data_IF_854205675444
#
_entry.id   IF_854205675444
#
_cell.length_a   1.000
_cell.length_b   1.000
_cell.length_c   1.000
_cell.angle_alpha   90.00
_cell.angle_beta   90.00
_cell.angle_gamma   90.00
#
_symmetry.space_group_name_H-M   'P 1'
#
loop_
_entity.id
_entity.type
_entity.pdbx_description
1 polymer ?
#
# COMPACT_ATOMS: atom_id res chain seq x y z
N UNK A 1 12.51 -25.07 20.33
CA UNK A 1 12.43 -24.55 18.83
C UNK A 1 14.00 -25.56 18.26
N UNK A 2 15.02 -24.81 18.83
CA UNK A 2 16.66 -25.65 18.85
C UNK A 2 16.63 -27.24 17.95
N UNK A 3 15.79 -27.46 18.76
CA UNK A 3 15.87 -29.21 18.18
C UNK A 3 15.31 -29.25 17.21
N UNK A 4 13.76 -28.91 16.76
CA UNK A 4 12.98 -29.03 15.65
C UNK A 4 13.16 -28.02 14.54
N UNK A 5 13.98 -26.98 14.26
CA UNK A 5 14.62 -26.16 13.71
C UNK A 5 15.85 -26.13 13.45
N UNK A 6 16.72 -26.94 12.57
CA UNK A 6 18.22 -27.01 12.15
C UNK A 6 18.99 -25.98 11.45
N UNK A 7 17.87 -24.34 11.40
CA UNK A 7 18.82 -23.39 10.90
C UNK A 7 20.22 -22.98 11.58
N UNK A 8 20.74 -22.61 11.06
CA UNK A 8 22.15 -21.40 11.73
C UNK A 8 21.55 -20.16 12.68
N UNK A 9 20.12 -19.54 11.58
CA UNK A 9 19.48 -17.88 12.32
C UNK A 9 18.13 -18.29 13.13
N UNK A 10 18.14 -18.46 13.98
CA UNK A 10 16.77 -18.20 14.87
C UNK A 10 16.39 -16.66 15.09
N UNK A 11 15.30 -16.56 14.94
CA UNK A 11 14.44 -14.98 14.61
C UNK A 11 13.80 -15.02 15.63
N UNK A 12 13.99 -13.83 16.53
CA UNK A 12 13.27 -13.19 18.25
C UNK A 12 12.39 -12.20 17.57
N UNK A 13 11.64 -12.36 17.11
CA UNK A 13 11.15 -10.52 16.43
C UNK A 13 11.51 -8.92 17.07
N UNK A 14 10.96 -8.38 17.56
CA UNK A 14 12.00 -7.49 18.79
C UNK A 14 11.35 -6.55 18.31
N UNK A 15 10.46 -6.31 17.50
CA UNK A 15 9.69 -5.56 16.84
C UNK A 15 9.10 -4.53 17.57
N UNK A 16 8.44 -3.22 17.88
CA UNK A 16 7.27 -2.69 18.28
C UNK A 16 7.09 -2.78 19.62
N UNK A 17 8.19 -3.09 20.48
CA UNK A 17 8.18 -3.58 21.92
C UNK A 17 7.68 -2.41 22.88
N UNK A 18 6.32 -3.07 23.95
CA UNK A 18 5.91 -1.76 24.21
C UNK A 18 6.19 -1.91 25.75
N UNK A 19 6.72 -0.63 26.72
CA UNK A 19 7.66 -0.70 27.33
C UNK A 19 6.79 -0.30 28.72
N UNK A 20 5.33 0.09 28.93
CA UNK A 20 5.22 1.20 29.95
C UNK A 20 4.32 -0.06 30.98
N UNK A 21 4.87 -1.72 30.79
CA UNK A 21 4.85 -2.10 31.74
C UNK A 21 5.79 -2.50 32.49
N UNK A 22 7.28 -2.27 32.28
CA UNK A 22 8.37 -2.69 32.51
C UNK A 22 8.32 -1.81 33.03
N UNK A 23 7.80 -0.34 33.00
CA UNK A 23 7.93 0.87 33.39
C UNK A 23 7.62 1.18 34.90
N UNK A 24 6.23 0.17 35.43
CA UNK A 24 5.47 0.04 36.74
C UNK A 24 6.03 -1.20 37.01
N UNK A 25 6.61 -2.12 36.19
CA UNK A 25 7.40 -3.26 36.89
C UNK A 25 8.19 -3.06 38.51
N UNK A 26 8.09 -3.38 39.68
CA UNK A 26 9.46 -3.25 40.19
C UNK A 26 10.96 -4.44 40.30
N UNK A 27 10.17 -5.57 39.39
CA UNK A 27 11.35 -6.69 39.50
C UNK A 27 12.42 -5.73 38.50
N UNK A 28 11.37 -5.41 37.18
CA UNK A 28 12.21 -4.83 36.06
C UNK A 28 12.77 -3.75 36.22
N UNK A 29 12.12 -2.64 37.06
CA UNK A 29 13.06 -1.65 38.05
C UNK A 29 14.38 -1.71 39.00
N UNK A 30 14.25 -3.12 40.08
CA UNK A 30 15.16 -2.99 40.54
C UNK A 30 16.19 -3.99 39.34
N UNK A 31 16.18 -4.67 38.59
CA UNK A 31 16.74 -5.14 37.10
C UNK A 31 17.45 -4.12 36.65
N UNK A 32 17.06 -2.93 36.46
CA UNK A 32 17.32 -1.72 35.68
C UNK A 32 18.56 -1.12 36.40
N UNK A 33 18.54 -0.82 38.14
CA UNK A 33 19.14 -0.11 38.57
C UNK A 33 20.14 -1.20 39.22
N UNK A 34 20.15 -2.55 38.94
CA UNK A 34 21.00 -3.45 39.07
C UNK A 34 22.50 -3.82 37.97
N UNK A 35 21.71 -3.15 37.03
CA UNK A 35 22.41 -3.37 35.41
C UNK A 35 22.73 -1.68 35.20
N UNK A 36 22.67 -0.68 36.07
CA UNK A 36 23.02 0.65 35.29
C UNK A 36 22.56 0.75 34.25
N UNK A 37 21.33 0.19 34.11
CA UNK A 37 20.36 1.11 32.72
C UNK A 37 19.45 2.48 33.02
N UNK A 38 19.58 3.24 32.16
CA UNK A 38 18.93 4.93 32.03
C UNK A 38 17.81 4.29 31.72
N UNK A 39 17.11 4.06 30.71
CA UNK A 39 16.01 4.10 29.63
C UNK A 39 15.46 2.29 30.11
N UNK A 40 14.06 2.40 30.37
CA UNK A 40 13.09 1.30 30.34
C UNK A 40 13.42 0.31 29.08
N UNK A 41 13.86 1.09 27.85
CA UNK A 41 14.39 0.39 26.37
C UNK A 41 15.23 -0.06 26.52
N UNK A 42 15.86 0.01 27.48
CA UNK A 42 17.37 -0.71 27.23
C UNK A 42 17.96 -2.53 27.85
N UNK A 43 16.33 -2.61 28.70
CA UNK A 43 15.62 -4.01 29.01
C UNK A 43 15.74 -4.45 28.00
N UNK A 44 15.41 -4.25 26.76
CA UNK A 44 15.35 -4.96 25.84
C UNK A 44 16.97 -5.43 25.01
N UNK A 45 17.67 -4.14 25.31
CA UNK A 45 19.25 -4.42 24.81
C UNK A 45 19.73 -5.92 26.02
N UNK A 46 19.32 -5.71 27.16
CA UNK A 46 19.74 -6.50 27.77
C UNK A 46 19.46 -8.27 27.51
N UNK A 47 17.81 -8.30 27.24
CA UNK A 47 17.44 -9.53 26.64
C UNK A 47 18.03 -10.14 25.56
N UNK A 48 18.39 -9.16 24.49
CA UNK A 48 18.74 -9.37 23.34
C UNK A 48 20.13 -10.23 23.88
N UNK A 49 21.17 -9.34 24.47
CA UNK A 49 22.31 -10.32 25.06
C UNK A 49 22.15 -11.08 25.46
N UNK A 50 21.27 -12.12 26.41
CA UNK A 50 21.11 -12.66 26.99
C UNK A 50 20.40 -13.90 26.07
N UNK A 51 19.73 -13.76 24.91
CA UNK A 51 19.68 -14.60 24.31
C UNK A 51 20.63 -15.25 23.08
N UNK A 52 21.70 -13.41 22.82
CA UNK A 52 22.15 -13.82 21.51
C UNK A 52 23.19 -14.64 21.98
N UNK A 53 23.70 -14.88 23.85
CA UNK A 53 24.90 -15.60 24.47
C UNK A 53 24.29 -17.19 24.00
N UNK A 54 23.11 -16.76 24.99
CA UNK A 54 22.80 -18.43 24.62
C UNK A 54 22.36 -19.32 23.23
N UNK A 55 22.25 -18.21 22.06
CA UNK A 55 22.07 -19.11 21.00
C UNK A 55 24.07 -19.52 19.93
N UNK A 56 24.41 -18.64 20.65
CA UNK A 56 26.10 -18.58 20.19
C UNK A 56 26.28 -20.11 21.22
N UNK A 57 26.62 -20.77 22.18
CA UNK A 57 26.78 -21.48 23.00
C UNK A 57 26.06 -22.69 22.67
N UNK A 58 25.01 -22.58 21.88
CA UNK A 58 23.99 -23.66 20.97
C UNK A 58 24.42 -23.64 19.19
N UNK A 59 25.89 -23.09 19.12
CA UNK A 59 26.16 -22.91 17.20
C UNK A 59 25.21 -22.40 16.59
N UNK A 60 24.32 -21.23 17.10
CA UNK A 60 23.24 -20.13 16.70
C UNK A 60 23.78 -19.14 16.30
N UNK A 61 23.36 -18.02 15.40
CA UNK A 61 23.45 -16.94 15.32
C UNK A 61 22.12 -16.19 15.54
N UNK A 62 21.88 -14.91 16.45
CA UNK A 62 20.15 -14.59 16.77
C UNK A 62 20.50 -13.44 15.51
N UNK A 63 18.92 -13.63 15.28
CA UNK A 63 18.36 -12.27 14.18
C UNK A 63 17.14 -12.37 14.61
N UNK A 64 16.95 -10.73 14.60
CA UNK A 64 15.58 -9.73 14.78
C UNK A 64 15.29 -8.82 13.59
N UNK A 65 14.29 -7.95 14.22
CA UNK A 65 13.95 -6.66 13.51
C UNK A 65 15.18 -6.13 14.26
N UNK A 66 15.46 -4.91 13.32
CA UNK A 66 16.48 -3.75 13.77
C UNK A 66 16.20 -3.35 14.77
N UNK A 67 15.19 -2.90 15.40
CA UNK A 67 14.51 -3.03 17.01
C UNK A 67 15.56 -3.61 17.92
N UNK A 68 15.96 -4.55 17.59
CA UNK A 68 17.13 -5.57 19.07
C UNK A 68 18.31 -4.86 19.32
N UNK A 69 19.00 -3.85 18.49
CA UNK A 69 20.16 -3.17 18.54
C UNK A 69 20.35 -1.94 18.61
N UNK A 70 18.39 -1.38 18.33
CA UNK A 70 18.51 0.31 18.55
C UNK A 70 18.27 0.68 20.23
N UNK A 71 17.81 -0.30 21.06
CA UNK A 71 17.50 0.09 22.06
C UNK A 71 18.28 -0.19 23.31
N UNK A 72 19.81 -0.47 23.34
CA UNK A 72 21.40 -0.45 24.15
C UNK A 72 22.08 -1.17 23.64
N UNK A 73 23.43 -1.29 24.19
CA UNK A 73 24.43 -2.28 23.24
C UNK A 73 24.78 -3.75 23.36
N UNK A 74 23.97 -4.19 22.08
CA UNK A 74 24.49 -5.75 21.98
C UNK A 74 25.81 -5.69 21.57
N UNK A 75 26.72 -6.95 22.73
CA UNK A 75 27.62 -7.16 22.45
C UNK A 75 27.95 -8.31 21.80
N UNK A 76 27.05 -9.36 21.19
CA UNK A 76 27.10 -10.65 20.39
C UNK A 76 26.84 -9.95 19.27
N UNK A 77 27.54 -10.80 17.96
CA UNK A 77 27.61 -10.70 16.53
C UNK A 77 25.92 -10.96 16.19
N UNK A 78 24.99 -9.85 16.20
CA UNK A 78 23.31 -10.53 15.87
C UNK A 78 23.36 -10.59 14.22
N UNK A 79 22.02 -10.38 13.66
CA UNK A 79 21.60 -9.96 12.25
C UNK A 79 20.14 -9.03 12.53
N UNK A 80 20.76 -7.68 12.21
CA UNK A 80 19.47 -7.35 11.84
C UNK A 80 18.56 -7.05 10.56
N UNK A 81 17.37 -7.27 10.73
CA UNK A 81 16.35 -7.08 9.61
C UNK A 81 15.89 -5.63 9.88
N UNK A 82 16.43 -4.72 8.68
CA UNK A 82 16.13 -3.14 8.75
C UNK A 82 15.25 -3.12 8.00
N UNK A 83 14.01 -2.60 8.50
CA UNK A 83 12.77 -2.38 8.00
C UNK A 83 11.95 -1.02 8.17
N UNK A 84 12.41 -0.09 8.98
CA UNK A 84 12.01 0.95 8.94
C UNK A 84 12.35 1.55 8.01
N UNK A 85 13.77 1.69 6.86
CA UNK A 85 14.21 2.80 6.08
C UNK A 85 15.66 1.95 5.69
N UNK A 86 15.79 2.18 4.66
CA UNK A 86 17.34 1.55 4.73
C UNK A 86 18.73 1.85 4.63
N UNK A 87 18.18 3.57 5.60
CA UNK A 87 19.28 3.70 6.49
C UNK A 87 20.05 3.24 7.91
N UNK A 88 18.88 2.26 8.85
CA UNK A 88 19.41 1.78 9.34
C UNK A 88 20.09 0.89 9.75
N UNK A 89 19.78 -0.19 8.15
CA UNK A 89 21.63 -0.88 8.03
C UNK A 89 22.18 -0.46 8.27
N UNK A 90 23.01 1.25 8.13
CA UNK A 90 24.27 1.72 8.42
C UNK A 90 23.94 1.35 10.14
N UNK A 91 23.24 1.46 10.94
CA UNK A 91 23.16 1.48 11.94
C UNK A 91 23.55 0.00 12.60
N UNK A 92 23.16 -0.83 12.16
CA UNK A 92 23.72 -2.35 12.59
C UNK A 92 25.20 -2.67 11.95
N UNK A 93 25.47 -1.96 10.89
CA UNK A 93 27.13 -1.94 10.16
C UNK A 93 28.19 -1.52 10.61
N UNK A 94 27.51 -0.01 11.27
CA UNK A 94 28.19 0.37 11.94
C UNK A 94 28.63 0.13 14.06
N UNK A 95 27.44 -0.95 13.91
CA UNK A 95 27.93 -1.00 15.04
C UNK A 95 28.72 -2.59 14.89
N UNK A 96 29.08 -3.40 14.34
CA UNK A 96 29.65 -4.46 13.93
C UNK A 96 28.90 -5.41 14.14
N UNK A 97 27.08 -5.20 13.32
CA UNK A 97 26.70 -6.49 13.17
C UNK A 97 26.57 -6.79 12.09
N UNK A 98 25.80 -7.73 11.60
CA UNK A 98 24.98 -8.14 9.99
C UNK A 98 23.64 -7.33 9.71
N UNK A 99 23.31 -7.17 8.65
CA UNK A 99 22.29 -6.30 8.20
C UNK A 99 21.38 -7.72 6.90
N UNK A 100 19.97 -7.65 7.36
CA UNK A 100 19.10 -8.32 5.52
C UNK A 100 18.04 -6.50 5.70
N UNK A 101 18.67 -6.47 4.15
CA UNK A 101 17.46 -5.39 3.89
C UNK A 101 16.19 -5.19 3.87
N UNK A 102 15.55 -5.38 4.29
CA UNK A 102 13.68 -5.24 4.00
C UNK A 102 12.91 -4.10 4.47
N UNK A 103 13.18 -2.61 3.63
CA UNK A 103 12.55 -1.12 4.31
C UNK A 103 11.16 -1.62 4.05
N UNK A 104 10.31 -1.14 4.67
CA UNK A 104 8.93 -1.42 4.03
C UNK A 104 8.43 -0.88 2.89
N UNK A 105 9.31 0.31 2.98
CA UNK A 105 9.35 1.59 1.51
C UNK A 105 9.20 0.54 0.15
N UNK A 106 10.05 -0.58 -0.03
CA UNK A 106 10.49 -1.22 -0.93
C UNK A 106 9.97 -2.51 -0.83
N UNK A 107 10.04 -3.47 0.46
CA UNK A 107 9.82 -4.71 0.10
C UNK A 107 8.99 -4.97 0.82
N UNK A 108 7.88 -4.22 1.43
CA UNK A 108 6.80 -4.82 2.42
C UNK A 108 5.29 -5.04 1.37
N UNK A 109 5.34 -6.50 0.30
CA UNK A 109 4.57 -6.96 -0.72
C UNK A 109 2.76 -6.87 -0.21
N UNK A 110 2.78 -6.86 1.10
CA UNK A 110 1.47 -6.70 1.58
C UNK A 110 0.49 -5.14 1.11
N UNK A 111 1.40 -3.89 0.87
CA UNK A 111 0.92 -3.16 -0.13
C UNK A 111 0.82 -2.75 -1.08
N UNK A 112 -0.34 -2.85 -1.77
CA UNK A 112 -0.81 -2.47 -2.88
C UNK A 112 0.17 -1.82 -4.09
N UNK A 113 0.25 -2.33 -5.28
CA UNK A 113 0.76 -1.21 -5.83
C UNK A 113 0.65 0.09 -6.41
N UNK A 114 -0.48 0.37 -6.56
CA UNK A 114 -0.98 1.76 -6.61
C UNK A 114 -2.23 2.52 -5.63
N UNK A 115 -2.38 3.57 -5.89
CA UNK A 115 -3.77 3.91 -5.05
C UNK A 115 -4.67 4.46 -6.22
N UNK A 116 -5.10 3.46 -6.45
CA UNK A 116 -6.17 3.83 -8.04
C UNK A 116 -7.76 2.41 -7.51
N UNK A 117 -8.59 3.27 -7.90
CA UNK A 117 -10.17 2.13 -7.80
C UNK A 117 -9.51 0.72 -8.25
N UNK A 118 -10.05 -0.30 -7.65
CA UNK A 118 -9.82 -1.68 -7.78
C UNK A 118 -8.92 -2.01 -7.38
N UNK A 119 -8.34 -1.36 -7.13
CA UNK A 119 -6.51 -1.80 -6.65
C UNK A 119 -7.21 -2.83 -4.87
N UNK A 120 -6.43 -4.20 -4.57
CA UNK A 120 -6.66 -4.54 -3.60
C UNK A 120 -5.99 -3.55 -2.42
N UNK A 121 -6.59 -3.68 -1.78
CA UNK A 121 -6.53 -2.77 -0.27
C UNK A 121 -6.44 -3.72 0.72
N UNK A 122 -4.62 -3.28 1.07
CA UNK A 122 -4.16 -4.08 1.69
C UNK A 122 -3.62 -2.90 2.80
N UNK A 123 -2.44 -3.19 3.73
CA UNK A 123 -1.65 -2.39 4.01
C UNK A 123 -1.60 -1.19 4.03
N UNK A 124 -2.07 0.11 4.72
CA UNK A 124 -2.54 1.38 4.36
C UNK A 124 -1.37 2.53 4.96
N UNK A 125 -0.31 2.21 6.17
CA UNK A 125 0.51 3.01 6.41
C UNK A 125 1.52 3.32 6.09
N UNK A 126 1.90 2.65 4.58
CA UNK A 126 3.33 3.20 3.68
C UNK A 126 2.42 3.30 2.29
N UNK A 127 2.74 4.67 1.62
CA UNK A 127 2.76 4.68 0.13
C UNK A 127 2.06 3.30 -0.55
N UNK A 128 1.69 2.94 -1.85
CA UNK A 128 1.96 1.72 -2.80
C UNK A 128 3.18 1.76 -2.86
N UNK A 129 3.78 0.59 -3.25
CA UNK A 129 4.75 -0.13 -3.78
C UNK A 129 4.96 -0.84 -5.02
N UNK A 130 4.96 0.39 -6.21
CA UNK A 130 4.35 -0.07 -7.88
C UNK A 130 6.42 -1.51 -8.08
N UNK A 131 5.89 -2.46 -8.90
CA UNK A 131 6.95 -2.75 -9.61
C UNK A 131 8.54 -2.64 -9.67
N UNK A 132 8.52 -0.85 -10.12
CA UNK A 132 9.35 -0.39 -10.11
C UNK A 132 10.10 0.50 -9.21
N UNK A 133 9.18 0.92 -7.72
CA UNK A 133 9.40 0.94 -7.05
C UNK A 133 10.19 -0.33 -5.98
N UNK A 134 10.11 -1.32 -5.94
CA UNK A 134 10.72 -2.80 -5.80
C UNK A 134 12.29 -2.54 -5.92
N UNK A 135 11.93 -2.64 -7.46
CA UNK A 135 13.14 -2.45 -8.26
C UNK A 135 14.51 -1.85 -8.51
N UNK A 136 13.67 -0.17 -7.96
CA UNK A 136 14.73 0.67 -7.79
C UNK A 136 15.06 0.76 -6.37
N UNK A 137 15.19 0.00 -5.55
CA UNK A 137 15.52 -0.13 -3.97
C UNK A 137 16.88 0.15 -3.94
N UNK A 138 17.60 0.97 -2.99
CA UNK A 138 19.20 1.68 -3.00
C UNK A 138 19.76 0.29 -1.93
N UNK A 139 20.56 -0.53 -2.71
CA UNK A 139 21.45 -1.47 -1.94
C UNK A 139 22.89 -0.98 -1.87
N UNK A 140 23.34 -0.32 -2.33
CA UNK A 140 24.77 -0.13 -2.33
C UNK A 140 25.08 1.36 -1.75
N UNK A 141 24.29 2.52 -1.27
CA UNK A 141 24.31 3.11 -0.80
C UNK A 141 24.42 2.71 0.98
N UNK A 142 23.64 1.15 1.20
CA UNK A 142 23.41 0.93 2.31
C UNK A 142 24.23 -0.43 2.87
N UNK A 143 24.71 -1.17 1.37
CA UNK A 143 25.62 -2.50 1.57
C UNK A 143 26.65 -2.00 1.25
N UNK A 144 27.88 -1.61 1.00
CA UNK A 144 28.88 -2.07 0.31
C UNK A 144 29.77 -1.60 1.66
N UNK A 145 29.60 -2.12 2.77
CA UNK A 145 29.90 -3.04 3.86
C UNK A 145 29.54 -4.60 3.51
N UNK A 146 30.69 -5.46 3.89
CA UNK A 146 31.08 -6.85 4.10
C UNK A 146 29.71 -7.43 4.94
N UNK A 147 29.11 -6.50 5.52
CA UNK A 147 28.22 -6.83 7.05
C UNK A 147 26.78 -7.30 6.03
N UNK A 148 26.33 -6.73 5.17
CA UNK A 148 24.94 -6.37 4.58
C UNK A 148 25.07 -7.81 3.74
N UNK A 149 23.82 -9.23 4.09
CA UNK A 149 23.99 -10.31 3.52
C UNK A 149 22.95 -10.76 2.84
N UNK A 150 22.39 -9.84 2.64
CA UNK A 150 21.18 -10.13 1.68
C UNK A 150 19.96 -9.09 1.64
N UNK A 151 19.26 -9.55 0.76
CA UNK A 151 17.38 -8.92 0.35
C UNK A 151 16.30 -9.56 1.38
N UNK A 152 15.35 -8.60 2.05
CA UNK A 152 14.28 -9.58 1.99
C UNK A 152 12.88 -9.22 1.71
N UNK A 153 11.99 -9.59 1.10
CA UNK A 153 10.77 -9.15 1.46
C UNK A 153 9.69 -9.94 2.39
N UNK A 154 8.81 -9.00 2.68
CA UNK A 154 7.75 -9.22 3.76
C UNK A 154 6.43 -8.98 3.37
N UNK A 155 5.32 -10.20 3.46
CA UNK A 155 3.87 -10.25 3.36
C UNK A 155 3.09 -10.51 4.06
N UNK A 156 2.82 -9.61 5.13
CA UNK A 156 1.75 -9.79 6.34
C UNK A 156 0.54 -9.83 5.77
N UNK A 157 0.00 -10.54 6.22
CA UNK A 157 -1.66 -11.06 6.05
C UNK A 157 -2.77 -10.92 7.09
N UNK A 158 -2.31 -10.54 8.06
CA UNK A 158 -3.22 -10.01 9.73
C UNK A 158 -4.25 -8.65 8.52
N UNK A 159 -3.99 -7.73 8.03
CA UNK A 159 -4.41 -7.25 6.97
C UNK A 159 -5.69 -7.37 6.23
N UNK A 160 -5.94 -8.60 5.63
CA UNK A 160 -6.83 -9.45 4.89
C UNK A 160 -7.89 -10.43 5.66
N UNK A 161 -7.31 -10.91 6.87
CA UNK A 161 -8.21 -11.25 7.89
C UNK A 161 -9.09 -10.92 8.52
N UNK A 162 -8.82 -9.40 8.59
CA UNK A 162 -10.17 -8.62 9.22
C UNK A 162 -11.33 -8.35 8.12
N UNK A 163 -11.31 -8.21 7.20
CA UNK A 163 -12.80 -8.78 6.42
C UNK A 163 -12.92 -7.68 5.58
N UNK A 164 -12.14 -6.75 5.62
CA UNK A 164 -12.17 -5.01 5.25
C UNK A 164 -11.79 -4.81 3.53
N UNK A 165 -11.11 -5.91 3.17
CA UNK A 165 -10.87 -6.12 1.43
C UNK A 165 -12.07 -5.59 1.11
N UNK A 166 -12.25 -4.72 0.09
CA UNK A 166 -13.57 -4.66 -1.05
C UNK A 166 -13.29 -5.46 -1.96
N UNK A 167 -13.40 -6.92 -1.77
CA UNK A 167 -13.19 -7.95 -2.75
C UNK A 167 -14.13 -7.82 -4.18
N UNK A 168 -14.89 -6.74 -4.51
CA UNK A 168 -15.66 -7.01 -5.57
C UNK A 168 -15.32 -7.19 -6.68
N UNK A 169 -14.01 -6.68 -6.74
CA UNK A 169 -13.19 -6.51 -8.00
C UNK A 169 -12.27 -6.90 -8.64
N UNK A 170 -11.58 -8.04 -7.83
CA UNK A 170 -10.90 -9.31 -8.02
C UNK A 170 -11.70 -10.22 -8.42
N UNK A 171 -11.95 -10.82 -9.89
CA UNK A 171 -12.03 -11.90 -10.32
C UNK A 171 -11.07 -12.98 -9.41
N UNK A 172 -11.72 -13.07 -7.75
CA UNK A 172 -10.75 -14.20 -7.21
C UNK A 172 -11.64 -15.33 -6.78
N UNK A 173 -11.13 -16.50 -7.77
CA UNK A 173 -12.19 -18.20 -7.58
C UNK A 173 -11.87 -18.17 -6.05
N UNK A 174 -12.39 -19.34 -5.75
CA UNK A 174 -13.21 -19.86 -4.47
C UNK A 174 -11.38 -20.14 -3.29
N UNK A 175 -10.34 -19.85 -3.60
CA UNK A 175 -9.15 -19.89 -2.49
C UNK A 175 -8.83 -18.22 -3.15
N UNK A 176 -9.20 -17.38 -2.19
CA UNK A 176 -9.10 -15.96 -1.83
C UNK A 176 -7.82 -16.03 -1.59
N UNK A 177 -7.32 -16.45 -0.48
CA UNK A 177 -6.18 -16.44 0.03
C UNK A 177 -4.93 -16.40 -0.47
N UNK A 178 -4.76 -17.54 -1.19
CA UNK A 178 -3.64 -17.74 -2.05
C UNK A 178 -3.80 -16.88 -3.63
N UNK A 179 -4.40 -16.20 -3.89
CA UNK A 179 -4.74 -15.60 -4.91
C UNK A 179 -4.93 -14.18 -4.69
N UNK A 180 -4.85 -13.37 -3.37
CA UNK A 180 -4.46 -12.47 -3.43
C UNK A 180 -2.62 -12.38 -2.81
N UNK A 181 -2.32 -13.20 -2.61
CA UNK A 181 -0.64 -13.63 -2.15
C UNK A 181 -0.34 -13.44 -3.22
N UNK A 182 -0.37 -14.36 -4.52
CA UNK A 182 -0.19 -14.15 -5.93
C UNK A 182 -0.53 -13.43 -6.49
N UNK A 183 -1.15 -12.33 -6.40
CA UNK A 183 -1.31 -11.02 -6.89
C UNK A 183 -0.56 -9.86 -6.18
N UNK A 184 -0.37 -9.63 -5.36
CA UNK A 184 0.47 -9.15 -4.51
C UNK A 184 1.95 -9.21 -4.69
N UNK A 185 2.41 -9.91 -4.60
CA UNK A 185 3.82 -10.77 -4.64
C UNK A 185 4.43 -10.79 -6.55
N UNK A 186 3.73 -10.76 -7.17
CA UNK A 186 4.26 -11.21 -8.87
C UNK A 186 3.14 -10.09 -9.25
N UNK A 187 4.26 -9.45 -10.26
CA UNK A 187 5.35 -9.58 -10.68
C UNK A 187 6.70 -9.35 -9.74
N UNK A 188 6.22 -8.09 -8.35
CA UNK A 188 6.92 -7.46 -7.54
C UNK A 188 8.68 -8.49 -6.98
N UNK A 189 7.71 -9.68 -7.17
CA UNK A 189 9.23 -10.82 -5.70
C UNK A 189 10.00 -10.76 -7.05
N UNK A 190 9.78 -10.80 -8.51
CA UNK A 190 10.82 -10.57 -9.70
C UNK A 190 12.31 -9.93 -9.13
N UNK A 191 11.54 -8.27 -9.20
CA UNK A 191 12.31 -7.18 -8.69
C UNK A 191 12.98 -7.69 -7.50
N UNK A 192 12.38 -8.02 -6.43
CA UNK A 192 13.20 -8.52 -4.96
C UNK A 192 14.62 -9.70 -5.46
N UNK A 193 13.86 -10.33 -5.89
CA UNK A 193 14.80 -11.63 -6.94
C UNK A 193 16.49 -10.71 -7.15
N UNK A 194 15.81 -10.02 -8.66
CA UNK A 194 17.08 -9.22 -9.17
C UNK A 194 17.54 -7.87 -8.44
N UNK A 195 16.86 -7.49 -7.76
CA UNK A 195 17.94 -6.60 -6.60
C UNK A 195 18.91 -7.16 -5.51
N UNK A 196 18.47 -8.61 -5.16
CA UNK A 196 19.65 -9.38 -4.47
C UNK A 196 20.44 -10.02 -5.30
N UNK A 197 20.47 -10.54 -6.19
CA UNK A 197 21.68 -11.08 -7.16
C UNK A 197 22.40 -10.09 -7.82
N UNK A 198 21.72 -9.00 -8.69
CA UNK A 198 22.57 -7.92 -9.43
C UNK A 198 23.18 -6.57 -8.58
N UNK A 199 24.48 -6.27 -8.97
CA UNK A 199 24.53 -4.98 -8.49
C UNK A 199 23.85 -3.85 -8.81
N UNK A 200 23.74 -2.84 -8.03
CA UNK A 200 22.83 -1.70 -8.19
C UNK A 200 23.03 -1.00 -9.02
N UNK A 201 24.83 -0.82 -9.82
CA UNK A 201 25.26 -0.34 -10.66
C UNK A 201 24.80 -0.48 -12.36
N UNK A 202 24.47 -1.94 -12.37
CA UNK A 202 24.09 -2.75 -13.69
C UNK A 202 23.08 -2.80 -13.27
N UNK A 203 21.76 -2.50 -12.66
CA UNK A 203 20.61 -2.38 -13.11
C UNK A 203 19.82 -1.54 -14.23
N UNK A 204 19.12 -2.20 -15.25
CA UNK A 204 18.13 -1.34 -16.02
C UNK A 204 16.68 -1.57 -16.20
N UNK A 205 16.47 -0.86 -15.38
CA UNK A 205 14.47 -1.00 -15.20
C UNK A 205 13.68 -1.41 -16.32
N UNK A 206 14.33 -0.39 -17.73
CA UNK A 206 13.71 -1.23 -19.24
C UNK A 206 13.90 -2.45 -19.52
N UNK A 207 15.42 -2.53 -19.42
CA UNK A 207 15.75 -4.14 -19.73
C UNK A 207 15.04 -5.66 -18.62
N UNK A 208 14.83 -5.20 -17.20
CA UNK A 208 14.14 -5.80 -16.51
C UNK A 208 12.87 -6.09 -16.77
N UNK A 209 11.93 -4.60 -16.81
CA UNK A 209 11.09 -5.07 -17.47
C UNK A 209 10.70 -5.61 -18.55
N UNK A 210 11.51 -4.96 -19.79
CA UNK A 210 11.42 -6.18 -21.01
C UNK A 210 11.37 -7.88 -20.38
N UNK A 211 12.13 -8.16 -19.62
CA UNK A 211 12.48 -9.38 -19.56
C UNK A 211 11.53 -10.20 -18.59
N UNK A 212 10.55 -9.29 -17.90
CA UNK A 212 9.56 -9.38 -16.58
C UNK A 212 8.35 -9.92 -17.77
N UNK A 213 8.05 -9.12 -18.90
CA UNK A 213 7.09 -9.42 -20.30
C UNK A 213 7.06 -11.06 -20.52
N UNK A 214 8.21 -11.51 -20.73
CA UNK A 214 8.65 -12.85 -21.08
C UNK A 214 8.26 -13.89 -19.87
N UNK A 215 8.15 -13.64 -18.56
CA UNK A 215 8.02 -14.54 -17.56
C UNK A 215 6.72 -14.43 -17.45
N UNK A 216 5.70 -13.37 -18.07
CA UNK A 216 4.05 -13.71 -17.89
C UNK A 216 3.94 -15.15 -18.24
N UNK A 217 3.90 -15.17 -19.62
CA UNK A 217 3.67 -17.28 -20.15
C UNK A 217 4.23 -18.19 -19.33
N UNK A 218 4.98 -17.56 -18.48
CA UNK A 218 5.24 -19.20 -17.43
C UNK A 218 4.62 -18.84 -16.12
N UNK A 219 3.92 -17.35 -15.92
CA UNK A 219 3.46 -17.64 -14.32
C UNK A 219 1.67 -18.32 -15.17
N UNK A 220 1.37 -17.70 -16.32
CA UNK A 220 -0.19 -18.26 -16.67
C UNK A 220 0.24 -19.66 -16.63
N UNK A 221 1.13 -20.46 -17.21
CA UNK A 221 1.43 -21.59 -17.31
C UNK A 221 1.66 -22.80 -16.28
N UNK A 222 1.96 -21.67 -14.78
CA UNK A 222 1.64 -22.46 -14.01
C UNK A 222 0.69 -21.89 -12.68
N UNK A 223 -0.62 -21.57 -13.56
CA UNK A 223 -1.53 -21.21 -13.07
C UNK A 223 -1.90 -19.84 -12.37
N UNK A 224 -0.62 -19.26 -11.64
CA UNK A 224 -0.40 -18.23 -11.11
C UNK A 224 -1.54 -17.00 -11.31
N UNK A 225 -2.13 -16.39 -10.46
CA UNK A 225 -3.03 -14.94 -9.67
C UNK A 225 -2.25 -13.59 -10.01
N UNK A 226 -1.56 -13.78 -10.63
CA UNK A 226 -0.79 -12.35 -10.68
C UNK A 226 -1.07 -10.94 -11.22
N UNK A 227 -0.58 -9.90 -10.96
CA UNK A 227 -0.89 -8.68 -11.21
C UNK A 227 -0.79 -8.55 -12.49
N UNK A 228 -1.70 -8.04 -13.39
CA UNK A 228 -1.80 -8.11 -14.47
C UNK A 228 -1.59 -6.72 -15.14
N UNK A 229 0.10 -6.03 -15.75
CA UNK A 229 0.25 -4.99 -15.67
C UNK A 229 -1.03 -4.15 -16.53
N UNK A 230 -1.13 -2.87 -16.08
CA UNK A 230 -1.70 -1.72 -17.49
C UNK A 230 -1.04 -1.46 -18.26
N UNK A 231 -1.69 -1.14 -19.16
CA UNK A 231 -1.00 -0.24 -20.57
C UNK A 231 -0.41 0.79 -19.89
N UNK A 232 0.79 1.42 -20.45
CA UNK A 232 1.12 2.43 -20.27
C UNK A 232 1.49 3.46 -21.31
N UNK A 233 1.49 4.98 -20.47
CA UNK A 233 2.19 6.04 -21.62
C UNK A 233 3.47 5.99 -22.00
N UNK A 234 3.42 5.56 -23.33
CA UNK A 234 4.99 6.14 -23.75
C UNK A 234 5.17 7.24 -24.61
N UNK A 235 4.37 8.12 -24.65
CA UNK A 235 4.26 9.12 -25.23
C UNK A 235 2.56 10.39 -24.94
N UNK A 236 2.86 11.24 -24.50
CA UNK A 236 1.85 12.19 -24.40
C UNK A 236 2.33 13.59 -24.71
N UNK A 237 1.28 13.58 -26.12
CA UNK A 237 1.70 15.21 -26.96
C UNK A 237 0.27 15.75 -26.56
N UNK A 238 0.60 17.26 -26.28
CA UNK A 238 -0.34 18.31 -25.98
C UNK A 238 -0.63 19.23 -27.36
N UNK A 239 -1.70 19.24 -27.88
CA UNK A 239 -2.02 19.82 -29.34
C UNK A 239 -2.02 21.31 -29.37
N UNK A 240 -1.97 21.86 -30.05
CA UNK A 240 -2.43 23.59 -30.14
C UNK A 240 -3.54 24.10 -29.96
N UNK A 241 -4.72 22.84 -30.22
CA UNK A 241 -5.97 23.04 -29.98
C UNK A 241 -6.56 22.97 -28.28
N UNK A 242 -5.21 22.20 -27.25
CA UNK A 242 -5.84 21.46 -26.18
C UNK A 242 -6.06 20.21 -26.09
N UNK A 243 -6.15 19.96 -27.17
CA UNK A 243 -6.41 18.25 -27.24
C UNK A 243 -5.07 17.94 -26.87
N UNK A 244 -5.18 16.04 -26.37
CA UNK A 244 -3.69 15.85 -25.74
C UNK A 244 -3.84 14.27 -26.48
N UNK A 245 -2.56 13.54 -27.45
CA UNK A 245 -2.51 12.54 -28.27
C UNK A 245 -1.41 11.58 -26.94
N UNK A 246 -2.27 10.43 -26.60
CA UNK A 246 -1.70 9.13 -26.04
C UNK A 246 -0.85 8.32 -26.84
N UNK A 247 0.09 8.11 -27.02
CA UNK A 247 0.54 6.58 -27.14
C UNK A 247 1.04 5.94 -26.09
N UNK A 248 0.35 4.49 -26.39
CA UNK A 248 0.14 3.63 -25.70
C UNK A 248 0.98 2.30 -25.83
N UNK A 249 1.63 1.78 -24.82
CA UNK A 249 2.04 0.14 -25.04
C UNK A 249 1.72 -0.89 -23.71
N UNK A 250 1.73 -1.95 -24.19
CA UNK A 250 1.37 -3.32 -22.96
C UNK A 250 3.17 -4.03 -23.10
N UNK A 251 3.47 -3.99 -21.82
CA UNK A 251 4.87 -4.72 -20.96
C UNK A 251 4.73 -6.52 -21.45
N UNK A 252 2.98 -6.96 -21.48
CA UNK A 252 2.76 -8.33 -21.76
C UNK A 252 2.60 -8.47 -23.00
N UNK A 253 3.69 -9.49 -23.68
CA UNK A 253 3.80 -10.57 -25.22
C UNK A 253 2.44 -10.86 -25.41
N UNK A 254 2.41 -10.27 -26.51
CA UNK A 254 0.72 -10.42 -27.37
C UNK A 254 -0.45 -10.25 -26.82
N UNK A 255 -0.12 -9.56 -25.92
CA UNK A 255 -1.77 -8.53 -25.16
C UNK A 255 -2.13 -7.73 -26.17
N UNK A 256 -3.76 -7.50 -26.06
CA UNK A 256 -4.45 -6.65 -26.55
C UNK A 256 -4.45 -5.20 -25.76
N UNK A 257 -4.07 -3.98 -25.94
CA UNK A 257 -5.19 -3.49 -25.21
C UNK A 257 -6.43 -2.66 -25.61
N UNK A 258 -7.53 -2.67 -24.75
CA UNK A 258 -8.64 -2.19 -24.98
C UNK A 258 -8.88 -1.13 -24.25
N UNK A 259 -9.44 0.36 -24.75
CA UNK A 259 -9.80 1.83 -24.47
C UNK A 259 -10.94 2.07 -24.38
N UNK A 260 -10.93 3.22 -23.89
CA UNK A 260 -12.16 4.19 -23.79
C UNK A 260 -11.72 5.78 -24.32
N UNK A 261 -12.70 6.71 -24.75
CA UNK A 261 -12.45 7.94 -24.47
C UNK A 261 -13.65 9.12 -24.04
N UNK A 262 -14.02 8.38 -23.01
CA UNK A 262 -15.34 8.70 -22.13
C UNK A 262 -15.69 8.93 -20.95
N UNK A 263 -14.21 8.47 -20.37
CA UNK A 263 -14.09 8.17 -19.09
C UNK A 263 -14.62 6.93 -18.26
N UNK A 264 -15.54 6.56 -19.10
CA UNK A 264 -15.96 5.00 -19.06
C UNK A 264 -14.77 3.54 -18.70
N UNK A 265 -14.77 2.47 -17.61
CA UNK A 265 -13.80 1.86 -17.83
C UNK A 265 -14.32 1.00 -19.29
N UNK A 266 -13.13 0.78 -19.93
CA UNK A 266 -13.31 -0.40 -21.04
C UNK A 266 -13.44 -1.78 -20.49
N UNK A 267 -13.37 -2.61 -21.18
CA UNK A 267 -13.71 -4.09 -21.05
C UNK A 267 -13.29 -4.97 -21.98
N UNK A 268 -13.12 -6.28 -22.60
CA UNK A 268 -12.62 -7.13 -23.11
C UNK A 268 -13.18 -7.20 -24.82
N UNK A 269 -14.86 -6.08 -24.34
CA UNK A 269 -14.82 -5.77 -25.56
C UNK A 269 -14.63 -4.43 -26.43
N UNK A 270 -14.60 -3.22 -25.71
CA UNK A 270 -14.41 -1.97 -25.66
C UNK A 270 -13.17 -2.00 -27.26
N UNK A 271 -12.89 -0.87 -28.15
CA UNK A 271 -12.18 -0.48 -29.02
C UNK A 271 -10.74 -1.02 -29.15
N UNK A 272 -10.21 -1.58 -29.63
CA UNK A 272 -8.83 -1.91 -29.61
C UNK A 272 -7.79 -1.27 -30.05
N UNK A 273 -6.84 -0.94 -29.40
CA UNK A 273 -6.00 -0.27 -29.44
C UNK A 273 -5.22 -0.21 -30.87
N UNK A 274 -4.61 0.94 -31.61
CA UNK A 274 -4.04 0.22 -33.27
C UNK A 274 -3.06 1.56 -33.65
N UNK A 275 -2.74 2.69 -32.54
CA UNK A 275 -2.49 3.68 -32.83
C UNK A 275 -2.94 4.46 -32.17
N UNK A 276 -1.98 5.78 -32.21
CA UNK A 276 -2.58 6.79 -30.77
C UNK A 276 -3.87 7.46 -31.31
N UNK A 277 -4.41 7.96 -30.00
CA UNK A 277 -5.03 8.40 -29.49
C UNK A 277 -5.60 9.75 -28.76
N UNK A 278 -6.27 10.13 -29.55
CA UNK A 278 -6.34 12.06 -29.42
C UNK A 278 -7.69 12.03 -28.74
N UNK A 279 -7.84 12.67 -27.70
CA UNK A 279 -9.03 13.28 -26.79
C UNK A 279 -8.88 14.93 -26.70
N UNK A 280 -10.02 15.57 -26.40
CA UNK A 280 -10.21 16.96 -25.70
C UNK A 280 -9.48 17.45 -24.15
N UNK A 281 -10.11 16.23 -23.43
CA UNK A 281 -9.61 15.58 -22.16
C UNK A 281 -8.69 14.63 -21.99
N UNK A 282 -7.56 14.84 -21.39
CA UNK A 282 -6.86 13.86 -20.89
C UNK A 282 -7.14 12.38 -19.88
N UNK A 283 -8.37 12.86 -18.73
CA UNK A 283 -8.56 12.66 -17.94
C UNK A 283 -10.10 11.34 -18.72
N UNK A 284 -10.27 11.85 -20.10
CA UNK A 284 -11.88 10.89 -20.36
C UNK A 284 -10.79 9.28 -20.89
N UNK A 285 -9.67 8.93 -20.84
CA UNK A 285 -8.68 7.76 -21.44
C UNK A 285 -9.08 7.12 -20.81
N UNK A 286 -9.45 6.12 -20.56
CA UNK A 286 -9.10 4.66 -20.05
C UNK A 286 -8.64 3.12 -20.77
N UNK A 287 -7.76 2.50 -20.38
CA UNK A 287 -7.30 1.78 -21.16
C UNK A 287 -7.40 0.54 -20.33
N UNK A 288 -6.95 -0.55 -20.76
CA UNK A 288 -6.88 -2.07 -19.90
C UNK A 288 -5.56 -2.60 -21.25
N UNK A 289 -5.01 -3.48 -20.23
CA UNK A 289 -4.42 -4.98 -21.19
C UNK A 289 -5.24 -6.36 -20.80
N UNK A 290 -5.77 -6.88 -22.07
CA UNK A 290 -6.68 -7.84 -22.24
C UNK A 290 -5.17 -9.11 -22.42
N UNK A 291 -5.37 -10.21 -21.89
CA UNK A 291 -4.88 -11.65 -22.38
C UNK A 291 -5.96 -12.60 -22.41
N UNK A 292 -5.76 -13.40 -23.71
CA UNK A 292 -6.13 -14.53 -24.06
C UNK A 292 -8.17 -14.23 -24.22
N UNK A 293 -8.24 -13.05 -24.23
CA UNK A 293 -9.56 -12.24 -24.74
C UNK A 293 -10.35 -11.97 -23.77
N UNK A 294 -10.11 -12.39 -22.34
CA UNK A 294 -11.26 -12.69 -21.03
C UNK A 294 -10.67 -12.09 -19.89
N UNK A 295 -9.22 -12.24 -19.24
CA UNK A 295 -8.47 -11.86 -18.45
C UNK A 295 -8.06 -10.39 -18.90
N UNK A 296 -8.44 -9.49 -17.78
CA UNK A 296 -7.78 -7.67 -18.07
C UNK A 296 -7.23 -6.96 -16.77
N UNK A 297 -6.51 -6.33 -16.92
CA UNK A 297 -5.86 -5.44 -16.17
C UNK A 297 -6.95 -4.46 -15.36
N UNK A 298 -5.78 -4.06 -14.34
CA UNK A 298 -6.94 -2.61 -14.11
C UNK A 298 -6.92 -1.39 -14.42
N UNK A 299 -7.67 -0.58 -15.06
CA UNK A 299 -7.68 0.23 -16.19
C UNK A 299 -6.51 1.82 -15.73
N UNK A 300 -5.64 1.82 -16.64
CA UNK A 300 -4.80 2.86 -16.45
C UNK A 300 -5.68 3.77 -15.94
N UNK A 301 -5.51 4.48 -15.00
CA UNK A 301 -6.06 6.15 -14.20
C UNK A 301 -5.09 7.19 -14.17
N UNK A 302 -5.64 8.23 -14.34
CA UNK A 302 -5.37 9.34 -14.12
C UNK A 302 -5.71 9.90 -12.97
N UNK A 303 -4.59 10.40 -11.81
CA UNK A 303 -5.66 10.91 -10.21
C UNK A 303 -6.27 12.19 -10.72
N UNK A 304 -6.82 12.44 -10.34
CA UNK A 304 -8.14 13.68 -10.69
C UNK A 304 -7.29 15.26 -10.46
N UNK A 305 -7.38 15.94 -10.86
CA UNK A 305 -6.63 17.50 -10.60
C UNK A 305 -7.59 18.24 -9.56
N UNK A 306 -7.06 17.96 -8.05
CA UNK A 306 -7.53 18.36 -6.96
C UNK A 306 -7.38 19.91 -6.21
N UNK A 307 -6.84 20.60 -7.49
CA UNK A 307 -6.06 22.24 -7.18
C UNK A 307 -7.40 22.92 -7.04
N UNK A 308 -8.31 22.23 -8.01
CA UNK A 308 -9.75 23.85 -8.08
C UNK A 308 -10.34 23.22 -6.79
N UNK A 309 -10.59 22.00 -6.06
CA UNK A 309 -10.91 21.72 -4.51
C UNK A 309 -10.59 22.17 -3.39
N UNK A 310 -9.36 22.62 -3.55
CA UNK A 310 -8.57 22.89 -1.98
C UNK A 310 -9.27 23.98 -1.27
N UNK A 311 -11.04 24.63 -1.72
CA UNK A 311 -11.36 25.18 -0.60
C UNK A 311 -12.04 24.45 0.10
N UNK A 312 -12.64 22.75 -0.35
CA UNK A 312 -13.13 21.79 0.60
C UNK A 312 -12.15 21.16 1.62
N UNK A 313 -11.05 21.59 1.09
CA UNK A 313 -9.81 20.77 2.53
C UNK A 313 -8.92 19.69 1.78
N UNK A 314 -8.81 18.48 2.94
CA UNK A 314 -7.73 17.33 2.01
C UNK A 314 -9.15 16.32 1.61
N UNK A 315 -8.06 16.42 0.08
CA UNK A 315 -9.04 14.85 -0.47
C UNK A 315 -8.38 13.27 0.69
N UNK A 316 -10.09 12.68 0.88
CA UNK A 316 -9.56 11.76 1.66
C UNK A 316 -10.28 9.97 1.01
N UNK A 317 -10.98 10.41 -0.04
CA UNK A 317 -11.65 9.35 -1.04
C UNK A 317 -11.70 9.66 -2.10
N UNK A 318 -12.07 9.04 -2.93
CA UNK A 318 -13.01 9.13 -4.55
C UNK A 318 -12.81 7.76 -5.04
N UNK A 319 -14.39 7.79 -5.43
CA UNK A 319 -15.17 6.31 -5.89
C UNK A 319 -15.22 6.68 -7.65
N UNK A 320 -14.88 5.58 -8.56
CA UNK A 320 -15.19 5.61 -9.71
C UNK A 320 -15.99 4.17 -9.78
N UNK A 321 -16.39 4.43 -11.31
CA UNK A 321 -17.67 3.36 -11.77
C UNK A 321 -17.84 2.19 -11.00
N UNK A 322 -16.80 1.97 -11.10
CA UNK A 322 -16.46 0.34 -10.46
C UNK A 322 -16.81 0.13 -8.76
N UNK A 323 -16.65 1.14 -8.13
CA UNK A 323 -17.07 1.10 -6.25
C UNK A 323 -18.64 1.44 -6.43
N UNK A 324 -19.63 2.16 -7.27
CA UNK A 324 -20.57 2.55 -6.85
C UNK A 324 -21.90 1.68 -7.61
N UNK A 325 -22.41 0.61 -6.65
CA UNK A 325 -23.56 -0.50 -6.53
C UNK A 325 -24.92 0.29 -6.18
N UNK A 326 -25.63 -0.28 -7.26
CA UNK A 326 -26.56 -0.08 -7.20
C UNK A 326 -28.02 0.17 -6.40
N UNK A 327 -27.39 -0.61 -5.23
CA UNK A 327 -27.97 -1.49 -3.75
C UNK A 327 -26.97 -0.28 -2.81
N UNK A 328 -27.46 -0.04 -1.92
CA UNK A 328 -26.56 0.31 -0.58
C UNK A 328 -25.90 -0.08 -0.16
N UNK A 329 -24.63 0.49 -0.17
CA UNK A 329 -23.56 0.13 0.42
C UNK A 329 -22.48 1.27 1.25
N UNK A 330 -21.52 0.88 1.89
CA UNK A 330 -21.15 1.61 2.78
C UNK A 330 -19.77 1.64 2.43
N UNK A 331 -19.00 3.06 2.28
CA UNK A 331 -17.94 2.96 1.40
C UNK A 331 -16.94 3.78 2.49
N UNK A 332 -16.01 2.70 3.27
CA UNK A 332 -14.89 2.60 4.20
C UNK A 332 -13.59 3.40 3.70
N UNK A 333 -12.87 4.25 4.46
CA UNK A 333 -11.78 5.40 4.07
C UNK A 333 -10.93 6.04 5.90
N UNK A 334 -9.85 6.05 5.20
CA UNK A 334 -9.16 6.63 6.36
C UNK A 334 -8.66 7.83 6.14
N UNK A 335 -9.01 7.99 7.39
CA UNK A 335 -8.62 9.89 7.75
C UNK A 335 -7.76 9.75 8.70
N UNK A 336 -7.17 8.90 9.53
CA UNK A 336 -6.02 8.98 10.51
C UNK A 336 -5.09 10.11 9.48
N UNK A 337 -4.58 10.98 10.51
CA UNK A 337 -3.48 12.42 9.81
C UNK A 337 -4.35 13.33 8.82
N UNK A 338 -5.37 13.09 8.72
CA UNK A 338 -6.37 14.19 7.92
C UNK A 338 -7.06 14.67 9.33
N UNK A 339 -7.40 13.72 10.00
CA UNK A 339 -8.14 14.55 11.26
C UNK A 339 -6.82 15.00 12.23
N UNK A 340 -7.18 16.43 12.59
CA UNK A 340 -5.32 17.17 13.72
C UNK A 340 -6.13 17.26 15.20
N UNK A 341 -7.39 16.73 15.69
CA UNK A 341 -7.92 17.52 16.99
C UNK A 341 -9.21 17.40 17.03
N UNK A 342 -9.09 18.17 18.31
CA UNK A 342 -10.79 18.21 18.44
C UNK A 342 -11.92 19.28 17.73
N UNK A 343 -12.67 19.21 17.58
CA UNK A 343 -13.40 20.66 16.84
C UNK A 343 -14.28 19.61 15.45
N UNK A 344 -14.79 21.14 14.82
CA UNK A 344 -16.02 20.45 14.01
C UNK A 344 -14.77 20.65 12.45
N UNK A 345 -15.47 19.89 12.02
CA UNK A 345 -15.27 19.49 10.22
C UNK A 345 -16.48 19.13 9.59
N UNK A 346 -15.85 19.57 8.21
CA UNK A 346 -16.95 19.65 6.92
C UNK A 346 -16.38 17.91 5.99
N UNK A 347 -17.34 17.15 6.09
CA UNK A 347 -16.63 16.26 5.13
C UNK A 347 -17.87 16.77 3.79
N UNK A 348 -17.10 16.94 2.59
CA UNK A 348 -17.43 17.13 1.36
C UNK A 348 -17.31 16.36 0.26
N UNK A 349 -18.89 15.72 -0.08
CA UNK A 349 -18.77 14.84 -1.29
C UNK A 349 -18.96 15.64 -2.58
N UNK A 350 -18.36 15.57 -3.35
CA UNK A 350 -18.53 16.08 -5.23
C UNK A 350 -18.35 15.31 -5.75
N UNK A 351 -19.34 14.72 -6.92
CA UNK A 351 -19.78 13.99 -8.00
C UNK A 351 -18.88 14.59 -9.49
N UNK A 352 -18.15 14.51 -9.57
CA UNK A 352 -17.19 15.02 -11.32
C UNK A 352 -17.91 14.45 -12.16
N UNK A 353 -18.09 13.32 -12.54
CA UNK A 353 -18.47 13.16 -14.08
C UNK A 353 -19.59 12.44 -13.93
N UNK A 354 -19.95 11.90 -15.19
CA UNK A 354 -21.62 10.99 -14.82
C UNK A 354 -22.72 11.22 -15.07
N UNK A 355 -23.68 10.75 -15.51
CA UNK A 355 -24.94 11.11 -15.37
C UNK A 355 -26.31 10.59 -14.91
N UNK A 356 -25.55 9.59 -13.96
CA UNK A 356 -26.60 8.80 -12.94
C UNK A 356 -26.68 9.47 -11.48
N UNK A 357 -27.03 9.90 -10.78
CA UNK A 357 -27.12 10.61 -9.47
C UNK A 357 -26.76 9.55 -8.66
N UNK A 358 -25.65 9.89 -7.69
CA UNK A 358 -25.66 8.95 -6.40
C UNK A 358 -26.62 9.52 -5.08
N UNK A 359 -26.98 8.26 -4.98
CA UNK A 359 -27.50 8.66 -3.05
C UNK A 359 -26.58 8.74 -2.13
N UNK A 360 -26.62 9.38 -1.43
CA UNK A 360 -25.94 9.51 0.18
C UNK A 360 -26.58 9.27 1.40
N UNK A 361 -26.61 8.01 2.33
CA UNK A 361 -27.03 8.65 3.30
C UNK A 361 -25.88 9.13 4.75
N UNK A 362 -26.20 7.70 5.67
CA UNK A 362 -25.86 7.92 6.79
C UNK A 362 -24.34 8.38 6.39
N UNK A 363 -23.27 9.39 7.29
CA UNK A 363 -22.11 9.16 7.35
C UNK A 363 -21.51 8.85 9.14
N UNK A 364 -20.78 8.05 9.78
CA UNK A 364 -20.28 7.64 10.96
C UNK A 364 -18.79 8.14 10.75
N UNK A 365 -18.26 8.52 11.78
CA UNK A 365 -16.88 8.70 12.22
C UNK A 365 -16.15 7.46 13.01
N UNK A 366 -15.19 7.18 12.77
CA UNK A 366 -14.91 5.79 13.89
C UNK A 366 -13.46 6.09 14.58
N UNK A 367 -13.21 6.05 15.77
CA UNK A 367 -11.89 5.47 15.71
C UNK A 367 -11.76 4.10 16.39
N UNK A 368 -10.95 3.30 15.66
CA UNK A 368 -11.15 2.10 15.95
C UNK A 368 -12.30 1.63 15.80
N UNK A 369 -12.82 0.86 17.29
CA UNK A 369 -14.09 0.32 17.07
C UNK A 369 -14.97 1.27 17.67
N UNK A 370 -14.87 2.54 18.00
CA UNK A 370 -15.96 3.33 19.21
C UNK A 370 -16.50 4.34 17.50
N UNK A 371 -17.75 3.88 17.66
CA UNK A 371 -18.31 5.47 16.95
C UNK A 371 -17.99 6.53 17.87
N UNK A 372 -17.50 7.69 16.91
CA UNK A 372 -17.39 8.85 17.46
C UNK A 372 -18.26 9.93 17.43
N UNK A 373 -18.91 10.12 15.41
CA UNK A 373 -19.98 10.78 15.10
C UNK A 373 -20.82 9.93 14.39
N UNK A 374 -22.34 10.68 14.15
CA UNK A 374 -22.99 10.01 13.16
C UNK A 374 -23.91 11.62 12.65
N UNK A 375 -23.78 11.40 11.31
CA UNK A 375 -24.68 12.71 10.71
C UNK A 375 -25.26 11.64 9.74
N UNK A 376 -26.82 11.72 9.81
CA UNK A 376 -27.44 11.47 8.46
C UNK A 376 -27.92 12.25 8.09
N UNK A 377 -27.98 11.97 6.40
CA UNK A 377 -28.50 12.37 5.32
C UNK A 377 -29.24 11.52 4.40
N UNK A 378 -30.15 12.16 3.57
CA UNK A 378 -30.84 11.26 2.46
C UNK A 378 -30.34 12.53 1.50
N UNK A 379 -29.54 12.35 0.56
CA UNK A 379 -29.07 13.11 0.07
C UNK A 379 -29.28 12.62 -1.46
N UNK A 380 -29.74 13.24 -2.53
CA UNK A 380 -29.17 12.25 -4.10
C UNK A 380 -28.87 13.91 -5.00
N UNK A 381 -27.43 13.37 -5.53
CA UNK A 381 -26.28 14.40 -6.22
C UNK A 381 -25.99 13.95 -6.93
N UNK A 382 -25.73 14.91 -8.37
CA UNK A 382 -25.65 14.61 -9.45
C UNK A 382 -24.55 15.39 -10.14
N UNK A 383 -23.32 15.19 -11.05
CA UNK A 383 -22.13 15.83 -11.29
C UNK A 383 -22.76 17.07 -12.10
N UNK A 384 -21.97 18.40 -11.39
CA UNK A 384 -22.04 19.66 -12.03
C UNK A 384 -23.43 20.30 -11.35
N UNK A 385 -23.84 19.69 -9.88
CA UNK A 385 -24.78 20.18 -9.09
C UNK A 385 -24.24 20.63 -7.90
N UNK A 386 -24.60 21.50 -6.72
CA UNK A 386 -24.14 21.88 -5.67
C UNK A 386 -23.78 20.54 -4.93
N UNK A 387 -22.19 20.70 -4.45
CA UNK A 387 -21.82 19.62 -3.37
C UNK A 387 -22.69 19.29 -2.25
N UNK A 388 -22.59 17.90 -1.70
CA UNK A 388 -23.04 17.47 -0.43
C UNK A 388 -22.30 17.62 0.64
N UNK A 389 -22.62 18.20 1.95
CA UNK A 389 -21.39 18.32 3.07
C UNK A 389 -22.50 17.19 4.04
N UNK A 390 -21.11 17.22 5.06
CA UNK A 390 -21.69 16.06 6.39
C UNK A 390 -20.88 17.20 7.32
N UNK A 391 -21.38 17.62 8.51
CA UNK A 391 -20.69 18.49 9.31
C UNK A 391 -21.06 17.33 10.96
N UNK A 392 -19.86 17.19 11.57
CA UNK A 392 -19.84 16.77 12.77
C UNK A 392 -18.65 17.16 13.58
N UNK A 393 -18.76 16.81 15.21
CA UNK A 393 -18.34 17.68 15.83
C UNK A 393 -16.93 16.11 16.68
N UNK A 394 -15.71 16.17 16.81
CA UNK A 394 -15.17 15.38 17.46
C UNK A 394 -14.47 15.94 18.65
N UNK A 395 -14.68 15.32 19.78
CA UNK A 395 -14.72 16.00 20.74
C UNK A 395 -13.53 15.34 21.40
N UNK A 396 -12.52 13.67 21.04
CA UNK A 396 -12.25 12.68 21.75
C UNK A 396 -10.92 12.58 20.74
N UNK A 397 -10.50 13.51 20.58
CA UNK A 397 -9.19 13.18 19.41
C UNK A 397 -8.09 12.44 20.54
N UNK A 398 -7.72 11.51 19.93
CA UNK A 398 -5.87 11.22 19.93
C UNK A 398 -4.82 10.88 19.14
N UNK A 399 -4.10 11.64 19.04
CA UNK A 399 -3.05 11.60 18.41
C UNK A 399 -2.19 10.33 18.45
N UNK A 400 -2.01 9.60 17.02
CA UNK A 400 -1.60 8.21 16.43
C UNK A 400 -2.42 7.29 16.61
N UNK A 401 -3.71 7.60 17.13
CA UNK A 401 -5.09 6.65 16.88
C UNK A 401 -5.75 6.35 15.45
N UNK A 402 -6.26 5.17 15.12
CA UNK A 402 -6.99 5.26 13.74
C UNK A 402 -8.31 5.89 13.57
N UNK A 403 -8.75 6.34 12.79
CA UNK A 403 -9.99 7.09 12.37
C UNK A 403 -10.37 6.25 11.30
N UNK A 404 -11.22 5.83 10.69
CA UNK A 404 -12.12 6.00 9.83
C UNK A 404 -13.37 6.49 9.45
N UNK A 405 -13.96 6.75 7.96
CA UNK A 405 -15.46 7.12 8.11
C UNK A 405 -15.94 5.94 6.84
N UNK A 406 -17.08 5.71 7.42
CA UNK A 406 -18.24 4.88 6.75
C UNK A 406 -19.17 6.02 6.50
N UNK A 407 -18.83 5.96 4.56
CA UNK A 407 -20.02 6.86 4.40
C UNK A 407 -21.20 5.92 3.57
N UNK A 408 -22.73 5.94 3.61
CA UNK A 408 -23.33 4.85 2.30
C UNK A 408 -23.50 5.99 1.10
N UNK A 409 -23.35 4.89 0.61
CA UNK A 409 -23.50 5.56 -0.65
C UNK A 409 -24.12 4.72 -1.79
N UNK A 410 -24.44 4.71 -3.02
CA UNK A 410 -24.64 4.42 -4.15
C UNK A 410 -25.70 4.88 -5.55
N UNK A 411 -25.44 4.22 -6.66
CA UNK A 411 -26.26 5.00 -7.62
C UNK A 411 -27.47 4.01 -7.79
N UNK A 412 -28.69 3.86 -7.86
CA UNK A 412 -29.93 3.49 -8.20
C UNK A 412 -29.70 2.82 -9.39
N UNK A 413 -29.35 3.89 -10.55
CA UNK A 413 -29.53 3.79 -11.80
C UNK A 413 -27.92 3.25 -12.95
N UNK A 414 -27.29 2.57 -11.91
CA UNK A 414 -26.01 2.42 -12.42
C UNK A 414 -24.81 2.90 -12.47
N UNK A 415 -23.87 2.51 -12.43
CA UNK A 415 -22.35 3.01 -11.67
C UNK A 415 -21.40 4.01 -13.27
N UNK A 416 -22.09 4.72 -13.80
CA UNK A 416 -21.29 5.68 -14.50
C UNK A 416 -21.00 7.04 -14.00
N UNK A 417 -20.88 6.69 -12.86
CA UNK A 417 -20.33 7.71 -11.65
C UNK A 417 -19.16 8.10 -11.20
N UNK A 418 -18.21 9.05 -11.29
CA UNK A 418 -17.14 9.46 -10.52
C UNK A 418 -17.37 10.37 -9.39
N UNK A 419 -16.73 10.66 -8.98
CA UNK A 419 -16.58 12.19 -7.64
C UNK A 419 -15.41 11.64 -6.60
N UNK A 420 -15.24 12.74 -5.76
CA UNK A 420 -14.72 13.10 -4.62
C UNK A 420 -14.97 13.32 -3.37
N UNK A 421 -14.18 13.02 -2.02
CA UNK A 421 -14.55 13.57 -0.73
C UNK A 421 -13.40 13.98 -0.30
N UNK A 422 -13.85 15.21 0.36
CA UNK A 422 -12.89 15.84 1.23
C UNK A 422 -12.92 16.08 2.26
N UNK A 423 -12.15 16.28 3.46
CA UNK A 423 -12.37 16.66 4.82
C UNK A 423 -11.39 17.85 4.91
N UNK A 424 -12.40 18.65 5.75
CA UNK A 424 -11.62 19.73 6.42
C UNK A 424 -11.79 20.25 8.36
N UNK A 425 -11.16 20.46 8.87
CA UNK A 425 -11.44 21.25 9.95
C UNK A 425 -12.17 22.55 9.93
N UNK A 426 -13.38 22.96 10.47
CA UNK A 426 -13.44 24.41 9.93
C UNK A 426 -13.63 25.24 11.67
N UNK A 427 -13.60 24.81 12.46
CA UNK A 427 -13.88 25.42 14.53
C UNK A 427 -12.73 24.30 15.13
#
# INVERSE_FOLDING_TARGET
>A
VLEIFPSEYIHIGGDEAVYTRWEKCPDCQALMKRLGLKKTSELQGYLTNVVAEMMKKKGRTLIGWDEIIQRGKVNEQVVALSWHNPKDTLRATNTGHKAILTPASHMYLDFPEMSIPGEIQAATWCPPISLEKCYSMPVNDYSETSTTIGVQACYWSDQFIHGNALQEFVPLNENRSENYAEYLLFPRLMAVSEVGWIKQSKRNWEDFRTRVGSHFARLDNKGCHYRLPQPRIVKEDKNADGSVTFTLACDVPGADIRYTTNGRYPNVHSTKYTGPVTLANREDLRAITVVSGTRYSLPLYFAPDYSAYKAYGQHVFGWEPLRVQPKPANWRFEVTGKVSGNGTYELTVIPTRGDNPVRLGTMKLWKRKELMAETKADKTVKAGQQPVTYRFTLDQFEAGTPFHIELEGYAPQGNNTTGMIFLRKVE
#
